data_IF_846311268007
#
_entry.id   IF_846311268007
#
_cell.length_a   1.000
_cell.length_b   1.000
_cell.length_c   1.000
_cell.angle_alpha   90.00
_cell.angle_beta   90.00
_cell.angle_gamma   90.00
#
_symmetry.space_group_name_H-M   'P 1'
#
loop_
_entity.id
_entity.type
_entity.pdbx_description
1 polymer ?
#
# COMPACT_ATOMS: atom_id res chain seq x y z
N UNK A 1 -5.62 -24.62 12.09
CA UNK A 1 -4.73 -22.93 11.88
C UNK A 1 -3.53 -22.97 11.21
N UNK A 2 -3.42 -22.27 10.12
CA UNK A 2 -2.28 -22.56 9.28
C UNK A 2 -1.48 -22.14 10.15
N UNK A 3 -0.12 -22.61 11.10
CA UNK A 3 0.86 -21.92 11.47
C UNK A 3 1.66 -20.98 10.61
N UNK A 4 2.08 -19.68 10.74
CA UNK A 4 2.66 -19.09 9.98
C UNK A 4 4.34 -18.58 10.16
N UNK A 5 4.94 -19.14 9.53
CA UNK A 5 6.34 -18.96 10.04
C UNK A 5 6.71 -18.09 10.20
N UNK A 6 7.51 -17.28 10.98
CA UNK A 6 8.24 -15.79 11.29
C UNK A 6 7.07 -15.19 11.55
N UNK A 7 5.87 -15.11 12.37
CA UNK A 7 4.67 -14.22 12.06
C UNK A 7 5.35 -12.52 12.79
N UNK A 8 6.45 -12.42 13.25
CA UNK A 8 7.17 -10.76 13.28
C UNK A 8 8.12 -10.28 12.26
N UNK A 9 8.10 -11.32 11.12
CA UNK A 9 9.14 -10.99 9.82
C UNK A 9 10.63 -10.29 10.06
N UNK A 10 10.88 -10.62 11.73
CA UNK A 10 12.22 -10.17 12.00
C UNK A 10 13.15 -10.23 11.37
N UNK A 11 13.31 -11.58 10.28
CA UNK A 11 14.39 -11.88 9.59
C UNK A 11 14.41 -11.78 8.34
N UNK A 12 13.38 -10.67 8.38
CA UNK A 12 12.97 -10.10 6.43
C UNK A 12 13.45 -8.94 6.28
N UNK A 13 14.60 -8.59 5.19
CA UNK A 13 15.03 -7.23 4.61
C UNK A 13 14.19 -6.64 3.94
N UNK A 14 14.16 -5.54 3.97
CA UNK A 14 13.46 -4.23 2.93
C UNK A 14 14.47 -3.95 1.61
N UNK A 15 13.76 -4.06 0.42
CA UNK A 15 14.57 -3.69 -0.62
C UNK A 15 16.21 -2.57 -0.62
N UNK A 16 15.81 -1.97 0.19
CA UNK A 16 17.01 -1.03 0.18
C UNK A 16 17.49 -0.62 1.84
N UNK A 17 17.18 -1.71 2.89
CA UNK A 17 17.55 -1.43 3.70
C UNK A 17 17.44 -2.95 4.50
N UNK A 18 18.97 -3.33 4.68
CA UNK A 18 19.49 -4.59 5.36
C UNK A 18 19.24 -4.57 6.92
N UNK A 19 18.66 -6.13 7.44
CA UNK A 19 18.35 -6.31 8.54
C UNK A 19 19.33 -5.56 9.28
N UNK A 20 20.53 -5.67 9.25
CA UNK A 20 21.63 -5.63 10.15
C UNK A 20 21.83 -4.19 10.28
N UNK A 21 21.02 -3.10 9.32
CA UNK A 21 21.35 -1.81 9.09
C UNK A 21 19.99 -1.03 9.54
N UNK A 22 19.10 -1.99 10.05
CA UNK A 22 18.02 -1.62 10.34
C UNK A 22 18.00 -1.08 12.12
N UNK A 23 17.45 -0.01 12.66
CA UNK A 23 17.36 0.50 13.96
C UNK A 23 16.38 -0.46 14.71
N UNK A 24 15.09 0.10 14.02
CA UNK A 24 13.93 -0.77 14.29
C UNK A 24 13.28 -1.15 13.33
N UNK A 25 12.83 -2.26 13.54
CA UNK A 25 12.23 -3.21 12.56
C UNK A 25 11.45 -4.12 13.30
N UNK A 26 10.17 -3.77 12.68
CA UNK A 26 8.58 -3.95 13.10
C UNK A 26 7.81 -5.34 12.42
N UNK A 27 7.54 -6.15 12.22
CA UNK A 27 6.50 -6.48 11.40
C UNK A 27 5.38 -7.67 12.15
N UNK A 28 3.70 -8.07 11.44
CA UNK A 28 2.83 -8.74 11.63
C UNK A 28 2.27 -9.87 10.45
N UNK A 29 2.31 -10.80 10.43
CA UNK A 29 1.44 -11.54 9.46
C UNK A 29 0.25 -11.89 10.04
N UNK A 30 -0.73 -12.68 9.47
CA UNK A 30 -1.93 -13.04 9.55
C UNK A 30 -2.68 -13.92 7.92
N UNK A 31 -3.30 -14.92 8.53
CA UNK A 31 -3.79 -15.56 7.73
C UNK A 31 -5.24 -15.39 7.20
N UNK A 32 -5.50 -14.97 6.36
CA UNK A 32 -6.91 -14.96 5.40
C UNK A 32 -7.52 -15.42 4.58
N UNK A 33 -8.97 -16.35 5.19
CA UNK A 33 -9.48 -17.18 4.46
C UNK A 33 -10.45 -16.63 3.23
N UNK A 34 -9.85 -15.81 2.04
CA UNK A 34 -9.88 -15.27 1.00
C UNK A 34 -9.04 -15.67 -0.02
N UNK A 35 -9.18 -15.43 -1.65
CA UNK A 35 -8.12 -15.86 -2.46
C UNK A 35 -7.44 -14.31 -2.50
N UNK A 36 -6.33 -14.62 -3.00
CA UNK A 36 -5.39 -13.52 -2.61
C UNK A 36 -5.44 -12.18 -3.80
N UNK A 37 -5.99 -12.38 -4.53
CA UNK A 37 -6.95 -11.04 -5.75
C UNK A 37 -7.95 -10.19 -4.52
N UNK A 38 -8.46 -10.54 -3.94
CA UNK A 38 -9.42 -9.87 -2.86
C UNK A 38 -8.83 -9.54 -2.06
N UNK A 39 -7.62 -9.57 -1.11
CA UNK A 39 -6.90 -9.40 -0.02
C UNK A 39 -5.75 -7.95 -1.42
N UNK A 40 -5.80 -8.17 -2.31
CA UNK A 40 -4.71 -7.61 -2.67
C UNK A 40 -5.44 -6.08 -3.07
N UNK A 41 -6.66 -6.86 -3.76
CA UNK A 41 -7.39 -5.23 -4.29
C UNK A 41 -7.84 -4.72 -2.52
N UNK A 42 -8.08 -5.08 -1.46
CA UNK A 42 -8.38 -4.35 -0.60
C UNK A 42 -7.75 -3.43 0.13
N UNK A 43 -6.49 -3.82 0.21
CA UNK A 43 -4.96 -3.89 0.28
C UNK A 43 -4.58 -2.32 -0.52
N UNK A 44 -4.82 -2.42 -1.81
CA UNK A 44 -4.33 -1.66 -2.71
C UNK A 44 -5.46 -0.51 -2.99
N UNK A 45 -6.67 -0.90 -2.84
CA UNK A 45 -7.80 0.41 -2.99
C UNK A 45 -8.10 1.29 -1.61
N UNK A 46 -7.23 2.45 -1.46
CA UNK A 46 -7.44 3.31 -0.42
C UNK A 46 -8.30 3.92 -0.17
N UNK A 47 -9.76 3.83 -0.79
CA UNK A 47 -11.02 4.27 -0.68
C UNK A 47 -11.97 3.40 0.27
N UNK A 48 -11.25 2.11 0.58
CA UNK A 48 -12.12 1.15 1.80
C UNK A 48 -11.35 1.71 3.05
N UNK A 49 -10.23 2.24 3.07
CA UNK A 49 -9.37 1.87 4.46
C UNK A 49 -10.42 2.32 5.66
N UNK A 50 -11.19 3.89 5.23
CA UNK A 50 -12.18 4.18 6.23
C UNK A 50 -12.94 3.48 6.92
N UNK A 51 -13.40 2.68 6.13
CA UNK A 51 -14.38 1.46 7.11
C UNK A 51 -13.72 0.35 7.97
N UNK A 52 -11.96 0.19 7.43
CA UNK A 52 -11.60 -1.02 8.21
C UNK A 52 -9.99 -0.39 8.89
N UNK A 53 -9.19 0.24 8.52
CA UNK A 53 -7.91 0.46 8.79
C UNK A 53 -8.11 1.46 9.78
N UNK A 54 -7.84 0.97 11.54
CA UNK A 54 -8.38 1.81 12.54
C UNK A 54 -7.18 2.71 12.41
N UNK A 55 -5.63 2.07 12.48
CA UNK A 55 -4.44 2.76 12.24
C UNK A 55 -4.00 3.94 10.89
N UNK A 56 -4.35 3.76 9.83
CA UNK A 56 -4.38 4.72 8.54
C UNK A 56 -5.85 5.24 8.35
N UNK A 57 -7.14 5.64 8.52
CA UNK A 57 -8.27 5.19 8.33
C UNK A 57 -8.40 6.26 7.41
N UNK A 58 -7.48 7.40 6.63
CA UNK A 58 -7.38 7.95 5.37
C UNK A 58 -5.78 7.95 4.88
N UNK A 59 -6.42 8.11 3.51
CA UNK A 59 -4.95 8.30 2.72
C UNK A 59 -5.21 9.53 1.70
N UNK A 60 -4.43 10.54 1.59
CA UNK A 60 -4.70 11.32 0.62
C UNK A 60 -3.62 11.09 -0.75
N UNK A 61 -3.82 10.92 -1.83
CA UNK A 61 -3.05 10.85 -3.19
C UNK A 61 -2.81 12.08 -3.53
N UNK A 62 -1.34 12.56 -3.76
CA UNK A 62 -0.37 13.40 -4.38
C UNK A 62 -0.44 13.38 -5.49
N UNK A 63 0.38 12.45 -5.86
CA UNK A 63 0.60 12.26 -7.52
C UNK A 63 0.46 10.69 -7.66
N UNK A 64 0.09 10.32 -9.31
CA UNK A 64 -0.07 9.48 -10.05
C UNK A 64 0.87 9.05 -11.12
N UNK A 65 1.30 8.43 -11.49
CA UNK A 65 1.87 8.13 -13.05
C UNK A 65 0.66 8.25 -13.93
N UNK A 66 0.35 8.70 -14.95
CA UNK A 66 -0.15 8.73 -16.36
C UNK A 66 -0.06 7.65 -16.67
N UNK A 67 -1.16 6.84 -17.29
CA UNK A 67 -1.10 5.40 -17.81
C UNK A 67 -0.63 5.59 -18.93
N UNK A 68 0.29 5.09 -19.42
CA UNK A 68 1.08 4.96 -20.84
C UNK A 68 0.16 4.65 -21.83
N UNK A 69 0.19 5.72 -23.14
CA UNK A 69 -0.93 5.70 -23.98
C UNK A 69 -0.58 4.44 -24.54
N UNK A 70 -0.99 3.65 -24.89
CA UNK A 70 -0.75 2.47 -25.60
C UNK A 70 -0.30 2.68 -27.01
N UNK A 71 0.52 2.34 -27.67
CA UNK A 71 0.66 2.56 -29.37
C UNK A 71 -0.55 1.96 -29.82
N UNK A 72 -0.74 3.19 -30.64
CA UNK A 72 -2.46 2.68 -31.04
C UNK A 72 -1.65 2.62 -33.03
N UNK A 73 -1.31 0.72 -32.80
CA UNK A 73 -0.86 0.64 -33.98
C UNK A 73 -2.22 0.05 -35.40
N UNK A 74 -2.43 1.43 -35.90
CA UNK A 74 -2.87 0.82 -37.77
C UNK A 74 -2.31 2.41 -38.32
N UNK A 75 -1.48 2.62 -39.04
CA UNK A 75 -1.54 3.43 -40.06
C UNK A 75 -2.79 3.01 -41.57
N UNK A 76 -3.32 3.99 -41.57
CA UNK A 76 -3.77 3.44 -43.10
C UNK A 76 -3.41 4.44 -43.90
N UNK A 77 -2.75 3.78 -44.88
CA UNK A 77 -2.39 4.53 -46.51
C UNK A 77 -3.23 6.00 -47.11
N UNK A 78 -2.69 6.27 -47.48
CA UNK A 78 -2.80 8.08 -47.94
C UNK A 78 -3.59 7.47 -49.31
N UNK A 79 -4.87 8.85 -49.60
CA UNK A 79 -5.77 9.04 -50.98
C UNK A 79 -6.66 10.02 -50.43
N UNK A 80 -7.12 10.95 -51.16
CA UNK A 80 -6.89 12.45 -51.15
C UNK A 80 -8.50 12.59 -50.86
N UNK A 81 -8.44 14.05 -50.08
CA UNK A 81 -10.19 15.02 -50.07
C UNK A 81 -11.03 14.09 -49.80
N UNK A 82 -11.45 14.74 -48.37
CA UNK A 82 -12.86 15.49 -48.03
C UNK A 82 -12.51 15.96 -46.35
N UNK A 83 -12.50 17.67 -47.15
CA UNK A 83 -13.22 18.61 -45.76
C UNK A 83 -13.40 17.90 -45.18
N UNK A 84 -13.41 17.29 -43.78
CA UNK A 84 -14.26 17.67 -42.68
C UNK A 84 -13.08 17.50 -41.66
N UNK A 85 -12.66 18.65 -40.49
CA UNK A 85 -12.13 18.78 -39.11
C UNK A 85 -12.61 17.81 -38.81
N UNK A 86 -11.42 17.40 -38.21
CA UNK A 86 -11.66 16.03 -36.70
C UNK A 86 -11.87 16.85 -35.71
N UNK A 87 -13.30 17.21 -35.04
CA UNK A 87 -14.03 17.26 -34.17
C UNK A 87 -12.86 16.20 -32.94
N UNK A 88 -11.63 15.95 -32.50
CA UNK A 88 -11.54 15.03 -31.45
C UNK A 88 -12.76 15.18 -30.40
N UNK A 89 -13.49 14.41 -30.60
CA UNK A 89 -14.20 14.48 -29.15
C UNK A 89 -13.16 13.61 -28.56
N UNK A 90 -12.57 14.77 -27.78
CA UNK A 90 -12.02 14.21 -26.15
C UNK A 90 -13.49 13.89 -25.38
N UNK A 91 -13.58 12.93 -25.36
CA UNK A 91 -14.14 12.86 -24.09
C UNK A 91 -13.25 13.10 -22.91
N UNK A 92 -13.84 14.41 -22.29
CA UNK A 92 -13.55 14.91 -21.06
C UNK A 92 -14.22 14.59 -20.12
N UNK A 93 -13.59 13.54 -19.46
CA UNK A 93 -13.86 12.59 -18.41
C UNK A 93 -13.44 13.70 -17.50
N UNK A 94 -13.51 14.18 -16.57
CA UNK A 94 -12.99 15.29 -15.60
C UNK A 94 -11.71 15.13 -15.07
N UNK A 95 -10.89 15.73 -15.59
CA UNK A 95 -9.41 15.56 -15.56
C UNK A 95 -8.47 16.17 -14.14
N UNK A 96 -9.25 15.44 -13.05
CA UNK A 96 -8.33 16.37 -11.99
C UNK A 96 -8.69 15.63 -10.53
N UNK A 97 -9.60 14.39 -10.54
CA UNK A 97 -9.51 12.94 -9.33
C UNK A 97 -8.53 11.93 -10.03
N UNK A 98 -7.30 12.14 -8.68
CA UNK A 98 -6.83 11.27 -8.94
C UNK A 98 -7.37 9.36 -8.46
N UNK A 99 -6.65 8.32 -8.69
CA UNK A 99 -7.22 7.34 -8.26
C UNK A 99 -6.91 7.07 -7.01
N UNK A 100 -8.55 6.68 -6.65
CA UNK A 100 -7.81 5.58 -4.92
C UNK A 100 -6.82 4.10 -5.29
N UNK A 101 -6.30 3.81 -5.80
CA UNK A 101 -6.21 2.46 -6.50
C UNK A 101 -4.32 2.46 -6.47
N UNK A 102 -3.57 2.39 -5.57
CA UNK A 102 -2.12 2.40 -5.47
C UNK A 102 -1.79 1.85 -6.79
N UNK A 103 -0.67 2.51 -7.31
CA UNK A 103 0.58 1.98 -8.62
C UNK A 103 1.59 1.76 -8.26
N UNK A 104 3.08 1.27 -8.79
CA UNK A 104 4.10 1.76 -8.90
C UNK A 104 4.38 3.36 -8.88
N UNK A 105 4.90 4.48 -8.39
CA UNK A 105 5.21 5.30 -8.58
C UNK A 105 3.75 5.83 -7.78
N UNK A 106 3.17 5.86 -7.49
CA UNK A 106 1.95 6.81 -7.10
C UNK A 106 2.55 7.68 -5.16
N UNK A 107 2.44 8.82 -5.06
CA UNK A 107 2.80 9.20 -4.13
C UNK A 107 1.76 9.66 -3.81
N UNK A 108 1.83 9.66 -2.00
CA UNK A 108 0.64 10.32 -1.24
C UNK A 108 0.63 10.12 0.74
N UNK A 109 -0.04 10.57 1.24
CA UNK A 109 -0.20 10.83 2.14
C UNK A 109 -0.67 9.66 3.05
N UNK A 110 -0.26 9.21 4.06
CA UNK A 110 -1.09 8.25 5.27
C UNK A 110 -1.11 8.97 6.35
N UNK A 111 -2.72 9.21 6.49
CA UNK A 111 -3.25 10.03 7.79
C UNK A 111 -3.09 9.01 8.70
N UNK A 112 -2.07 8.83 9.65
CA UNK A 112 -1.89 7.84 10.88
C UNK A 112 -2.51 8.48 12.30
N UNK A 113 -3.46 7.89 12.88
CA UNK A 113 -4.00 7.77 14.31
C UNK A 113 -2.77 6.85 15.15
N UNK A 114 -1.99 7.62 16.08
CA UNK A 114 -1.30 6.96 16.35
C UNK A 114 -1.65 6.46 18.22
N UNK A 115 -2.74 6.84 18.25
CA UNK A 115 -3.89 6.23 19.59
C UNK A 115 -5.19 5.59 19.17
N UNK A 116 -5.24 4.40 18.44
CA UNK A 116 -5.84 3.59 18.21
C UNK A 116 -7.14 3.52 18.86
N UNK A 117 -7.21 3.29 19.98
CA UNK A 117 -8.02 3.34 21.07
C UNK A 117 -8.73 4.13 21.73
N UNK A 118 -8.05 5.45 21.31
CA UNK A 118 -8.98 7.03 21.85
C UNK A 118 -9.86 7.19 20.83
N UNK A 119 -11.50 7.50 21.69
CA UNK A 119 -12.26 7.94 21.16
C UNK A 119 -12.61 9.59 20.90
N UNK A 120 -11.40 10.12 21.73
CA UNK A 120 -10.84 11.54 21.17
C UNK A 120 -10.54 11.77 19.99
N UNK A 121 -10.68 13.33 19.30
CA UNK A 121 -10.35 13.89 18.50
C UNK A 121 -8.43 13.93 18.59
N UNK A 122 -7.99 13.28 18.17
CA UNK A 122 -6.33 13.44 17.82
C UNK A 122 -5.89 14.23 16.46
N UNK A 123 -4.74 14.86 16.05
CA UNK A 123 -4.09 15.03 15.19
C UNK A 123 -3.53 14.11 14.64
N UNK A 124 -3.89 13.79 13.18
CA UNK A 124 -3.55 12.46 12.51
C UNK A 124 -1.92 13.13 12.44
N UNK A 125 -1.32 12.12 12.40
CA UNK A 125 0.49 12.17 11.78
C UNK A 125 0.60 11.97 10.58
N UNK A 126 1.14 13.18 9.89
CA UNK A 126 0.75 12.83 8.21
C UNK A 126 2.53 12.11 7.89
N UNK A 127 2.28 11.06 7.28
CA UNK A 127 3.73 10.27 6.84
C UNK A 127 3.27 10.34 5.38
N UNK A 128 4.13 11.10 4.69
CA UNK A 128 4.41 10.88 3.59
C UNK A 128 5.27 10.03 2.45
N UNK A 129 4.80 8.93 1.78
CA UNK A 129 5.26 8.13 0.92
C UNK A 129 5.33 7.66 0.02
N UNK A 130 5.50 6.96 -0.96
CA UNK A 130 5.34 6.64 -2.45
C UNK A 130 5.90 4.82 -2.32
N UNK A 131 5.15 4.52 -3.42
CA UNK A 131 5.21 3.20 -4.02
C UNK A 131 6.37 3.18 -5.06
N UNK A 132 7.56 2.35 -4.08
CA UNK A 132 8.38 1.73 -4.81
C UNK A 132 8.57 0.70 -5.69
N UNK A 133 7.66 -0.62 -5.43
CA UNK A 133 7.81 -1.84 -6.36
C UNK A 133 5.96 -1.84 -6.20
N UNK A 134 5.49 -2.14 -7.11
CA UNK A 134 4.21 -2.92 -6.97
C UNK A 134 3.85 -4.26 -7.76
N UNK A 135 3.42 -5.13 -7.60
CA UNK A 135 3.26 -6.50 -8.26
C UNK A 135 2.21 -7.15 -7.37
N UNK A 136 0.93 -7.23 -8.60
CA UNK A 136 0.23 -8.26 -7.79
C UNK A 136 0.39 -9.56 -7.49
N UNK A 137 -0.56 -10.11 -6.83
CA UNK A 137 -0.46 -11.47 -6.83
C UNK A 137 -1.45 -12.51 -7.91
N UNK A 138 -0.85 -13.23 -8.99
CA UNK A 138 -1.64 -14.13 -9.32
C UNK A 138 -1.45 -15.73 -8.84
N UNK A 139 -2.53 -16.51 -8.23
CA UNK A 139 -2.53 -17.62 -7.76
C UNK A 139 -2.66 -18.54 -8.49
N UNK A 140 -2.96 -18.78 -9.77
CA UNK A 140 -2.04 -19.83 -10.83
C UNK A 140 -1.18 -19.82 -11.89
N UNK A 141 -0.67 -18.93 -11.42
CA UNK A 141 1.70 -18.85 -11.64
C UNK A 141 2.14 -19.03 -10.44
N UNK A 142 1.35 -19.00 -9.31
CA UNK A 142 1.65 -18.99 -7.68
C UNK A 142 2.78 -17.53 -7.44
N UNK A 143 2.42 -16.60 -8.34
CA UNK A 143 3.25 -15.10 -8.37
C UNK A 143 2.76 -14.55 -7.09
N UNK A 144 3.99 -14.24 -6.14
CA UNK A 144 3.37 -13.53 -4.74
C UNK A 144 3.28 -12.28 -5.15
N UNK A 145 2.46 -11.42 -4.26
CA UNK A 145 1.78 -10.19 -4.71
C UNK A 145 2.72 -9.64 -3.37
N UNK A 146 3.36 -8.53 -4.33
CA UNK A 146 4.48 -7.48 -3.50
C UNK A 146 4.05 -5.79 -3.52
N UNK A 147 4.40 -4.99 -2.29
CA UNK A 147 4.18 -4.18 -2.37
C UNK A 147 5.35 -3.42 -1.52
N UNK A 148 5.64 -2.07 -2.09
CA UNK A 148 7.08 -1.64 -0.91
C UNK A 148 6.30 0.12 -1.02
N UNK A 149 6.39 0.19 0.35
CA UNK A 149 6.13 1.58 0.40
C UNK A 149 7.09 2.05 1.16
N UNK A 150 8.11 3.46 0.40
CA UNK A 150 9.08 4.73 1.41
C UNK A 150 8.48 5.61 1.25
N UNK A 151 9.31 6.10 2.58
CA UNK A 151 9.48 7.20 3.01
C UNK A 151 9.77 8.43 1.95
N UNK A 152 8.72 9.25 1.76
CA UNK A 152 9.12 10.04 0.24
C UNK A 152 9.68 11.61 0.53
N UNK A 153 11.45 11.49 0.24
CA UNK A 153 12.19 12.68 0.76
C UNK A 153 11.48 14.12 0.05
N UNK A 154 10.85 14.13 -1.06
CA UNK A 154 10.58 15.43 -2.00
C UNK A 154 9.23 15.78 -1.58
N UNK A 155 8.54 15.23 -0.50
CA UNK A 155 7.24 15.89 0.09
C UNK A 155 7.94 17.08 0.66
N UNK A 156 6.93 18.19 1.20
CA UNK A 156 7.30 19.50 2.20
C UNK A 156 6.42 18.71 2.75
N UNK A 157 7.93 18.67 4.80
CA UNK A 157 7.57 18.45 5.66
C UNK A 157 8.10 17.24 6.04
N UNK A 158 8.89 16.28 4.81
CA UNK A 158 9.42 15.34 4.96
C UNK A 158 10.52 15.09 5.80
N UNK A 159 11.32 14.10 6.69
CA UNK A 159 12.68 14.33 6.91
C UNK A 159 13.52 14.17 5.73
N UNK A 160 14.70 14.50 6.21
CA UNK A 160 15.69 13.85 5.02
C UNK A 160 16.02 12.19 5.37
N UNK A 161 16.35 11.61 4.32
CA UNK A 161 16.78 10.04 4.61
C UNK A 161 17.69 10.02 5.71
N UNK A 162 18.95 10.75 5.81
CA UNK A 162 20.06 10.89 6.84
C UNK A 162 19.21 10.72 7.92
N UNK A 163 17.72 11.78 8.32
CA UNK A 163 17.58 11.79 9.49
C UNK A 163 16.39 10.76 10.01
N UNK A 164 15.42 9.89 8.96
CA UNK A 164 14.85 8.84 8.72
C UNK A 164 14.38 8.23 7.58
N UNK A 165 14.96 7.19 7.13
CA UNK A 165 14.42 6.46 5.87
C UNK A 165 13.68 5.31 6.66
N UNK A 166 12.12 5.51 5.92
CA UNK A 166 11.73 4.05 6.23
C UNK A 166 11.15 3.48 5.29
N UNK A 167 10.70 2.15 4.99
CA UNK A 167 10.78 0.99 3.97
C UNK A 167 9.63 -0.01 4.58
N UNK A 168 8.27 -0.05 4.07
CA UNK A 168 7.64 -1.38 4.66
C UNK A 168 7.36 -1.88 3.76
N UNK A 169 6.99 -2.86 3.54
CA UNK A 169 6.91 -3.68 2.75
C UNK A 169 5.28 -5.24 3.30
N UNK A 170 4.25 -5.10 1.81
CA UNK A 170 3.30 -5.89 2.25
C UNK A 170 3.95 -7.35 1.39
N UNK A 171 3.71 -8.37 1.74
CA UNK A 171 3.61 -9.49 0.75
C UNK A 171 2.24 -10.51 1.03
N UNK A 172 1.72 -11.13 -0.02
CA UNK A 172 0.32 -11.60 -0.22
C UNK A 172 0.83 -13.40 -0.70
N UNK A 173 0.32 -13.96 -0.57
CA UNK A 173 0.39 -15.36 -0.73
C UNK A 173 -0.23 -16.19 -0.84
N UNK A 174 -0.96 -16.44 -1.96
CA UNK A 174 -1.54 -18.03 -1.80
C UNK A 174 -1.46 -19.12 -1.54
N UNK A 175 -2.13 -19.74 -0.92
CA UNK A 175 -1.50 -20.71 0.26
C UNK A 175 -3.16 -21.52 -0.05
N UNK A 176 -2.69 -22.66 0.46
CA UNK A 176 -3.69 -23.80 0.28
C UNK A 176 -4.86 -23.12 1.74
N UNK A 177 -6.09 -23.23 1.45
CA UNK A 177 -7.26 -22.85 1.72
C UNK A 177 -7.33 -21.14 2.36
N UNK A 178 -6.41 -20.35 1.47
CA UNK A 178 -6.53 -19.04 1.66
C UNK A 178 -5.35 -17.89 1.17
N UNK A 179 -5.50 -17.09 2.07
CA UNK A 179 -4.04 -16.12 1.61
C UNK A 179 -3.17 -15.82 2.75
N UNK A 180 -2.06 -15.92 2.94
CA UNK A 180 -0.91 -15.61 3.83
C UNK A 180 -0.82 -13.73 3.31
N UNK A 181 -0.53 -13.06 4.51
CA UNK A 181 -0.31 -11.82 4.32
C UNK A 181 0.84 -11.53 5.50
N UNK A 182 2.07 -11.02 5.19
CA UNK A 182 3.40 -10.43 5.33
C UNK A 182 3.13 -8.75 5.88
N UNK A 183 3.46 -8.02 6.74
CA UNK A 183 3.40 -7.19 6.58
C UNK A 183 4.75 -6.57 7.68
N UNK A 184 6.02 -5.80 7.09
CA UNK A 184 7.03 -5.62 8.03
C UNK A 184 7.46 -4.46 7.65
N UNK A 185 8.09 -3.42 8.20
CA UNK A 185 8.89 -2.16 8.32
C UNK A 185 10.58 -2.48 8.65
N UNK A 186 11.48 -1.70 8.36
CA UNK A 186 12.18 -1.17 8.63
C UNK A 186 12.71 -0.04 8.36
N UNK A 187 13.19 0.83 9.44
CA UNK A 187 13.78 2.31 10.01
C UNK A 187 15.40 2.30 9.98
N UNK A 188 15.80 3.18 9.59
CA UNK A 188 17.19 3.67 9.54
C UNK A 188 17.33 5.44 9.78
N UNK A 189 18.19 5.71 10.43
CA UNK A 189 18.26 7.10 10.73
C UNK A 189 18.43 7.56 11.85
N UNK A 190 18.61 8.88 12.34
CA UNK A 190 18.79 9.44 13.64
C UNK A 190 17.66 9.47 14.81
N UNK A 191 16.52 10.18 14.03
CA UNK A 191 15.12 10.16 14.63
C UNK A 191 14.73 8.80 15.03
N UNK A 192 15.15 7.29 14.56
CA UNK A 192 14.90 6.56 14.56
C UNK A 192 14.77 5.92 16.28
N UNK A 193 16.22 6.34 16.56
CA UNK A 193 16.30 5.98 18.19
C UNK A 193 15.03 6.96 18.91
N UNK A 194 14.65 8.06 19.03
CA UNK A 194 13.90 8.83 19.66
C UNK A 194 12.14 7.87 19.21
N UNK A 195 12.06 7.69 17.95
CA UNK A 195 10.72 6.69 17.67
C UNK A 195 10.88 5.87 18.21
N UNK A 196 11.56 5.19 18.37
CA UNK A 196 11.57 3.39 19.13
C UNK A 196 11.62 3.47 20.41
N UNK A 197 12.42 4.76 20.99
CA UNK A 197 12.07 4.76 22.97
C UNK A 197 10.45 5.41 23.07
N UNK A 198 10.02 6.00 22.39
CA UNK A 198 8.72 6.66 22.55
C UNK A 198 7.70 5.44 21.81
N UNK A 199 7.53 5.17 20.87
CA UNK A 199 6.57 4.36 20.20
C UNK A 199 6.60 3.09 19.77
N UNK A 200 7.53 2.35 20.02
CA UNK A 200 7.77 0.88 20.05
C UNK A 200 6.59 0.00 20.06
N UNK A 201 6.85 -0.39 20.79
CA UNK A 201 5.05 -1.14 21.60
C UNK A 201 3.73 -0.82 20.81
N UNK A 202 3.44 0.70 20.58
CA UNK A 202 2.36 1.30 20.27
C UNK A 202 2.57 1.25 18.33
N UNK A 203 3.87 0.93 17.73
CA UNK A 203 4.23 0.71 16.45
C UNK A 203 3.49 -0.65 16.16
N UNK A 204 4.30 -1.66 17.31
CA UNK A 204 4.10 -2.90 17.07
C UNK A 204 2.99 -3.70 17.14
N UNK A 205 2.04 -3.22 18.06
CA UNK A 205 0.33 -2.84 18.01
C UNK A 205 -0.28 -2.61 16.90
N UNK A 206 0.00 -1.69 16.41
CA UNK A 206 -0.56 -0.67 14.94
C UNK A 206 -0.49 -1.60 14.35
N UNK A 207 0.46 -2.46 13.89
CA UNK A 207 0.46 -3.23 13.32
C UNK A 207 0.33 -4.78 13.04
N UNK A 208 0.10 -5.34 13.77
CA UNK A 208 -0.99 -6.17 14.12
C UNK A 208 -2.56 -5.77 13.90
N UNK A 209 -2.57 -4.50 14.35
CA UNK A 209 -3.93 -4.15 14.39
C UNK A 209 -4.59 -4.04 12.86
N UNK A 210 -3.33 -3.87 11.99
CA UNK A 210 -3.66 -3.29 10.51
C UNK A 210 -3.66 -4.68 9.66
N UNK A 211 -3.18 -5.51 9.94
CA UNK A 211 -2.95 -6.95 9.27
C UNK A 211 -4.64 -7.29 9.89
N UNK A 212 -4.95 -7.13 11.16
CA UNK A 212 -5.77 -7.98 11.54
C UNK A 212 -7.03 -7.35 11.26
N UNK A 213 -7.29 -5.57 11.18
CA UNK A 213 -8.66 -5.19 10.52
C UNK A 213 -8.49 -5.65 9.07
N UNK A 214 -7.50 -6.08 7.79
CA UNK A 214 -7.77 -6.21 7.00
C UNK A 214 -8.08 -7.59 6.58
N UNK A 215 -8.27 -8.15 7.72
CA UNK A 215 -8.61 -9.99 7.55
C UNK A 215 -10.02 -9.82 8.11
N UNK A 216 -10.43 -8.95 9.09
CA UNK A 216 -11.79 -8.77 9.33
C UNK A 216 -12.82 -7.99 8.69
N UNK A 217 -12.14 -7.34 7.78
CA UNK A 217 -12.95 -6.71 6.69
C UNK A 217 -13.24 -7.22 5.46
N UNK A 218 -11.96 -8.32 4.29
CA UNK A 218 -12.39 -9.05 3.65
C UNK A 218 -13.00 -10.59 4.31
N UNK A 219 -12.94 -11.12 5.53
CA UNK A 219 -13.71 -12.45 5.36
C UNK A 219 -15.02 -11.76 6.14
N UNK A 220 -15.31 -11.17 6.38
CA UNK A 220 -16.79 -9.93 6.59
C UNK A 220 -17.36 -9.49 5.17
N UNK A 221 -16.51 -9.55 4.34
CA UNK A 221 -17.02 -8.94 2.80
C UNK A 221 -17.83 -10.54 2.33
N UNK A 222 -16.68 -11.91 2.21
CA UNK A 222 -17.31 -12.62 2.12
C UNK A 222 -18.26 -13.44 2.52
N UNK A 223 -19.09 -13.25 3.17
CA UNK A 223 -20.22 -14.15 4.47
C UNK A 223 -21.29 -12.90 3.39
N UNK A 224 -21.24 -12.04 2.99
CA UNK A 224 -22.55 -11.65 2.17
C UNK A 224 -22.97 -11.87 0.94
N UNK A 225 -21.53 -12.29 0.42
CA UNK A 225 -22.67 -12.82 -1.19
C UNK A 225 -23.06 -14.07 -1.39
N UNK A 226 -23.20 -14.92 -0.29
CA UNK A 226 -23.37 -16.17 0.02
C UNK A 226 -24.79 -16.54 0.12
N UNK A 227 -25.83 -15.81 0.27
CA UNK A 227 -26.70 -15.67 0.74
C UNK A 227 -27.63 -15.63 -0.49
#
# INVERSE_FOLDING_TARGET
MATLTDPTNATRATPSIPIDKATLHIGSSTFITAPSEEVWAALTNTSTWPSWNTFVPRVSIRSQPTPDPSPSTSAPDPTPASTATPTTQSTSTNANTLSPILQKGTKFTLHVRMDSTSTKPQPATDVHVYVSEFRAPNAETGEVGRIVWCADPEASGSFSPSLLKAERVHEITAVEGGTEVRNWEAQVGWLVYAVRWMYKAKLEANFEMWVADLKGFVEGGSNAGSS
#
